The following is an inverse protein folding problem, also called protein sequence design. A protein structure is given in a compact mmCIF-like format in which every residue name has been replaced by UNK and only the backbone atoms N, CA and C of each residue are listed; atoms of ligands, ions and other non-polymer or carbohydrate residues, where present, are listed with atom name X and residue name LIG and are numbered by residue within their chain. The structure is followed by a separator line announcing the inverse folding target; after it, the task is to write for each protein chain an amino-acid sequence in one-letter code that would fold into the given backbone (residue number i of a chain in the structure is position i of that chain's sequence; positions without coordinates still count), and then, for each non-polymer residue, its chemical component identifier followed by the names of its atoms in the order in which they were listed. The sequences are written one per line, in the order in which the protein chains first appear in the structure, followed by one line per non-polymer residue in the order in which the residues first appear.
data_IF_921270977909
#
_entry.id   IF_921270977909
#
_cell.length_a   1.000
_cell.length_b   1.000
_cell.length_c   1.000
_cell.angle_alpha   90.00
_cell.angle_beta   90.00
_cell.angle_gamma   90.00
#
_symmetry.space_group_name_H-M   'P 1'
#
loop_
_entity.id
_entity.type
_entity.pdbx_description
1 polymer ?
#
# COMPACT_ATOMS: atom_id res chain seq x y z
N UNK A 1 5.24 -11.15 25.49
CA UNK A 1 5.68 -11.69 25.04
C UNK A 1 6.91 -10.46 23.56
N UNK A 2 8.09 -10.39 23.83
CA UNK A 2 8.56 -9.71 22.81
C UNK A 2 8.80 -10.28 21.33
N UNK A 3 8.16 -9.30 20.41
CA UNK A 3 7.85 -10.37 19.31
C UNK A 3 9.29 -10.72 18.74
N UNK A 4 9.13 -12.28 17.90
CA UNK A 4 10.07 -12.65 17.38
C UNK A 4 11.10 -12.25 16.39
N UNK A 5 12.40 -11.84 16.05
CA UNK A 5 12.87 -11.01 15.28
C UNK A 5 12.42 -11.54 13.90
N UNK A 6 12.18 -10.62 12.92
CA UNK A 6 11.93 -11.44 11.85
C UNK A 6 12.32 -12.50 11.17
N UNK A 7 11.99 -13.19 10.25
CA UNK A 7 12.95 -14.33 9.61
C UNK A 7 13.06 -13.95 8.45
N UNK A 8 14.04 -12.66 8.19
CA UNK A 8 13.92 -12.66 6.62
C UNK A 8 14.67 -13.68 5.95
N UNK A 9 14.92 -14.40 5.83
CA UNK A 9 15.84 -15.59 5.12
C UNK A 9 14.34 -16.39 4.35
N UNK A 10 13.21 -16.82 5.38
CA UNK A 10 11.64 -17.53 5.07
C UNK A 10 11.11 -16.37 4.28
N UNK A 11 11.00 -15.30 4.66
CA UNK A 11 10.18 -13.92 4.13
C UNK A 11 10.91 -14.14 2.46
N UNK A 12 11.93 -13.82 2.61
CA UNK A 12 13.16 -13.26 0.74
C UNK A 12 12.83 -14.72 0.06
N UNK A 13 12.74 -15.81 0.72
CA UNK A 13 12.54 -16.97 -0.03
C UNK A 13 11.03 -17.03 -0.71
N UNK A 14 10.03 -17.02 0.28
CA UNK A 14 8.50 -17.23 -0.11
C UNK A 14 8.89 -15.72 -0.96
N UNK A 15 9.14 -14.72 -1.07
CA UNK A 15 8.83 -13.83 -2.25
C UNK A 15 9.46 -14.10 -3.41
N UNK A 16 10.56 -14.89 -3.50
CA UNK A 16 11.56 -15.16 -4.57
C UNK A 16 10.94 -16.22 -5.46
N UNK A 17 9.79 -17.23 -5.00
CA UNK A 17 9.00 -18.09 -5.49
C UNK A 17 7.61 -17.15 -6.01
N UNK A 18 7.43 -16.55 -5.82
CA UNK A 18 5.95 -16.09 -5.72
C UNK A 18 6.46 -14.83 -7.21
N UNK A 19 7.34 -13.71 -6.82
CA UNK A 19 7.43 -12.69 -7.58
C UNK A 19 8.80 -13.19 -8.85
N UNK A 20 9.50 -14.57 -8.71
CA UNK A 20 10.49 -14.09 -9.50
C UNK A 20 11.63 -12.94 -9.75
N UNK A 21 11.79 -12.62 -7.57
CA UNK A 21 12.25 -11.83 -7.60
C UNK A 21 13.03 -11.74 -6.26
N UNK A 22 14.32 -11.20 -6.00
CA UNK A 22 14.85 -11.51 -4.70
C UNK A 22 14.90 -9.87 -4.13
N UNK A 23 14.13 -10.09 -2.90
CA UNK A 23 14.02 -8.83 -2.18
C UNK A 23 15.17 -8.20 -1.25
N UNK A 24 15.41 -7.31 -1.18
CA UNK A 24 16.17 -6.33 -0.90
C UNK A 24 15.94 -6.23 0.64
N UNK A 25 16.63 -5.71 1.76
CA UNK A 25 16.68 -5.90 2.88
C UNK A 25 15.37 -4.51 3.21
N UNK A 26 15.30 -3.31 2.53
CA UNK A 26 14.16 -2.39 2.92
C UNK A 26 13.10 -2.72 2.59
N UNK A 27 12.55 -3.81 1.35
CA UNK A 27 11.40 -4.37 0.80
C UNK A 27 11.33 -5.60 1.88
N UNK A 28 11.74 -6.35 2.55
CA UNK A 28 11.74 -7.35 3.56
C UNK A 28 11.10 -6.10 4.58
N UNK A 29 12.15 -5.44 5.13
CA UNK A 29 11.48 -4.43 6.34
C UNK A 29 10.04 -3.67 6.18
N UNK A 30 9.45 -3.51 4.95
CA UNK A 30 8.21 -2.83 4.35
C UNK A 30 7.52 -4.11 5.00
N UNK A 31 7.48 -5.53 3.57
CA UNK A 31 6.72 -6.73 4.32
C UNK A 31 6.96 -7.01 5.72
N UNK A 32 7.51 -7.13 6.91
CA UNK A 32 7.85 -7.47 8.21
C UNK A 32 6.72 -6.32 9.00
N UNK A 33 7.20 -5.23 8.11
CA UNK A 33 6.25 -3.83 9.06
C UNK A 33 4.84 -3.66 8.88
N UNK A 34 4.04 -4.45 7.87
CA UNK A 34 2.69 -4.92 7.42
C UNK A 34 2.50 -6.15 8.57
N UNK A 35 2.99 -7.24 8.41
CA UNK A 35 2.96 -8.61 8.93
C UNK A 35 2.95 -7.98 10.44
N UNK A 36 3.08 -7.38 10.85
CA UNK A 36 3.26 -6.71 12.72
C UNK A 36 1.70 -6.46 13.31
N UNK A 37 1.12 -5.42 11.50
CA UNK A 37 -0.43 -4.97 11.93
C UNK A 37 -0.56 -4.21 13.01
N UNK A 38 0.38 -3.51 13.61
CA UNK A 38 0.44 -2.20 14.28
C UNK A 38 0.79 -1.28 14.59
N UNK A 39 0.96 -0.65 13.10
CA UNK A 39 1.60 0.66 13.17
C UNK A 39 1.76 1.04 11.79
N UNK A 40 1.47 1.87 11.45
CA UNK A 40 1.56 2.91 9.88
C UNK A 40 3.39 2.71 9.13
N UNK A 41 3.08 3.26 8.17
CA UNK A 41 4.33 3.13 7.11
C UNK A 41 5.31 4.01 6.13
N UNK A 42 5.58 4.64 6.41
CA UNK A 42 6.09 6.03 5.78
C UNK A 42 7.14 5.21 4.86
N UNK A 43 7.41 5.30 3.91
CA UNK A 43 7.80 4.51 2.85
C UNK A 43 8.98 5.55 1.85
N UNK A 44 9.89 6.04 1.65
CA UNK A 44 10.90 6.91 0.87
C UNK A 44 11.51 6.34 0.42
N UNK A 45 11.67 5.47 -1.34
CA UNK A 45 12.11 4.90 -2.18
C UNK A 45 12.16 5.55 -3.47
N UNK A 46 13.04 6.20 -4.08
CA UNK A 46 13.19 6.89 -5.20
C UNK A 46 12.59 5.89 -6.52
N UNK A 47 12.69 6.63 -7.58
CA UNK A 47 11.55 5.91 -8.74
C UNK A 47 12.92 5.07 -9.44
N UNK A 48 11.79 3.69 -9.93
CA UNK A 48 13.21 3.10 -10.40
C UNK A 48 13.67 2.04 -9.32
N UNK A 49 13.60 2.54 -7.76
CA UNK A 49 14.45 1.54 -6.73
C UNK A 49 13.67 0.55 -6.36
N UNK A 50 12.18 0.41 -6.81
CA UNK A 50 11.42 -1.40 -6.67
C UNK A 50 10.58 -1.13 -5.59
N UNK A 51 10.09 0.03 -5.15
CA UNK A 51 9.10 0.63 -4.62
C UNK A 51 7.61 -0.08 -4.36
N UNK A 52 7.57 -0.23 -5.82
CA UNK A 52 6.08 -0.51 -6.54
C UNK A 52 5.99 -1.86 -6.06
N UNK A 53 7.15 -3.13 -6.28
CA UNK A 53 7.23 -3.82 -5.59
C UNK A 53 7.10 -4.71 -4.07
N UNK A 54 7.28 -3.60 -3.28
CA UNK A 54 7.18 -3.77 -1.98
C UNK A 54 6.07 -3.81 -1.57
N UNK A 55 5.17 -3.10 -2.36
CA UNK A 55 3.38 -3.14 -1.88
C UNK A 55 3.18 -4.64 -1.79
N UNK A 56 3.50 -5.69 -2.86
CA UNK A 56 2.95 -6.38 -3.21
C UNK A 56 3.69 -7.57 -2.66
N UNK A 57 4.46 -7.53 -1.74
CA UNK A 57 5.51 -8.35 -0.72
C UNK A 57 4.33 -8.86 -0.08
N UNK A 58 3.67 -8.54 0.73
CA UNK A 58 3.04 -8.48 1.74
C UNK A 58 1.76 -9.84 1.39
N UNK A 59 1.48 -9.97 -0.01
CA UNK A 59 0.33 -10.81 -0.71
C UNK A 59 1.06 -11.88 -0.61
N UNK A 60 2.14 -12.31 -0.83
CA UNK A 60 2.79 -13.58 -0.65
C UNK A 60 2.99 -14.55 0.67
N UNK A 61 2.32 -13.36 1.65
CA UNK A 61 2.76 -14.38 2.88
C UNK A 61 1.56 -14.74 3.56
N UNK A 62 0.52 -13.94 3.00
CA UNK A 62 -1.40 -13.96 3.78
C UNK A 62 -1.96 -14.19 2.12
N UNK A 63 -2.24 -15.90 2.42
CA UNK A 63 -2.53 -16.14 1.47
C UNK A 63 -4.33 -15.89 1.51
N UNK A 64 -4.98 -15.17 2.03
CA UNK A 64 -6.40 -14.79 1.81
C UNK A 64 -6.76 -13.29 2.53
N UNK A 65 -5.43 -12.77 2.69
CA UNK A 65 -5.18 -10.91 2.70
C UNK A 65 -5.63 -10.08 1.62
N UNK A 66 -6.23 -9.01 1.41
CA UNK A 66 -6.13 -7.99 0.77
C UNK A 66 -5.27 -6.72 0.67
N UNK A 67 -5.28 -6.33 -0.19
CA UNK A 67 -4.43 -5.09 -0.14
C UNK A 67 -5.22 -4.05 -0.79
N UNK A 68 -5.32 -3.03 -0.52
CA UNK A 68 -5.41 -1.89 -1.56
C UNK A 68 -4.70 -0.70 -1.65
N UNK A 69 -4.39 -0.25 -3.26
CA UNK A 69 -3.78 0.80 -3.78
C UNK A 69 -4.39 1.64 -4.13
N UNK A 70 -3.87 2.84 -3.29
CA UNK A 70 -4.65 4.30 -4.18
C UNK A 70 -3.74 4.83 -5.06
N UNK A 71 -4.02 4.85 -6.08
CA UNK A 71 -2.64 5.80 -7.30
C UNK A 71 -3.75 7.04 -7.44
N UNK A 72 -2.66 8.07 -7.96
CA UNK A 72 -3.12 9.10 -8.18
C UNK A 72 -3.30 9.48 -9.98
N UNK A 73 -2.94 8.03 -10.42
CA UNK A 73 -2.95 7.86 -11.98
C UNK A 73 -3.60 6.76 -12.11
N UNK A 74 -5.02 6.61 -13.32
CA UNK A 74 -5.57 5.48 -13.68
C UNK A 74 -5.05 4.48 -14.16
N UNK A 75 -3.71 4.92 -15.30
CA UNK A 75 -2.98 4.20 -16.36
C UNK A 75 -2.07 3.08 -15.34
N UNK A 76 -1.79 3.45 -14.48
CA UNK A 76 -1.20 2.50 -12.96
C UNK A 76 -1.85 1.12 -12.86
N UNK A 77 -3.30 1.63 -12.81
CA UNK A 77 -3.95 0.19 -12.64
C UNK A 77 -4.36 -1.30 -13.46
N UNK A 78 -4.06 -0.78 -15.04
CA UNK A 78 -3.48 -2.19 -15.33
C UNK A 78 -2.34 -2.33 -15.69
N UNK A 79 -1.21 -1.78 -15.50
CA UNK A 79 0.14 -2.14 -15.34
C UNK A 79 0.34 -3.38 -14.03
N UNK A 80 -0.34 -2.55 -13.05
CA UNK A 80 -0.17 -3.23 -11.59
C UNK A 80 -0.58 -4.61 -12.15
N UNK A 81 -2.42 -4.37 -12.67
CA UNK A 81 -3.23 -6.16 -12.76
C UNK A 81 -1.84 -6.56 -13.45
N UNK A 82 -1.58 -6.48 -14.27
CA UNK A 82 -0.90 -7.07 -15.38
C UNK A 82 0.24 -7.59 -15.01
N UNK A 83 1.01 -7.07 -13.95
CA UNK A 83 2.21 -7.24 -13.03
C UNK A 83 1.94 -8.80 -12.12
N UNK A 84 0.55 -8.62 -11.06
CA UNK A 84 0.20 -9.49 -10.69
C UNK A 84 -0.76 -10.88 -11.01
N UNK A 85 -1.11 -10.82 -12.31
CA UNK A 85 -1.38 -11.86 -13.28
C UNK A 85 -0.04 -12.49 -13.30
N UNK A 86 0.77 -12.22 -13.50
CA UNK A 86 2.29 -13.11 -14.14
C UNK A 86 2.58 -13.56 -12.58
N UNK A 87 2.42 -13.24 -11.79
CA UNK A 87 2.97 -13.71 -9.74
C UNK A 87 1.85 -14.74 -9.80
N UNK A 88 0.53 -14.92 -10.50
CA UNK A 88 -0.37 -15.82 -10.08
C UNK A 88 -1.66 -15.22 -8.81
N UNK A 89 -1.24 -13.66 -8.92
CA UNK A 89 -1.75 -13.24 -7.61
C UNK A 89 -3.54 -12.68 -8.69
N UNK A 90 -4.74 -12.88 -7.75
CA UNK A 90 -6.18 -12.70 -8.68
C UNK A 90 -6.19 -10.73 -8.02
N UNK A 91 -6.14 -10.09 -9.15
CA UNK A 91 -6.11 -8.33 -9.01
C UNK A 91 -7.17 -8.11 -9.64
N UNK A 92 -7.60 -6.95 -8.91
CA UNK A 92 -8.62 -5.97 -9.63
C UNK A 92 -8.43 -3.81 -9.83
N UNK A 93 -8.76 -3.45 -11.34
CA UNK A 93 -8.24 -1.92 -10.61
C UNK A 93 -10.23 -1.78 -10.92
N UNK A 94 -9.92 -0.63 -9.90
CA UNK A 94 -11.54 0.06 -9.97
C UNK A 94 -11.50 1.85 -10.65
N UNK A 95 -12.12 1.85 -11.26
CA UNK A 95 -12.06 2.99 -11.70
C UNK A 95 -13.71 3.39 -11.76
N UNK A 96 -13.95 4.57 -12.80
CA UNK A 96 -15.27 5.36 -12.28
C UNK A 96 -16.15 4.19 -13.71
N UNK A 97 -15.36 3.66 -14.58
CA UNK A 97 -16.34 2.67 -15.41
C UNK A 97 -16.63 0.94 -14.73
N UNK A 98 -15.65 0.85 -14.00
CA UNK A 98 -15.13 -0.35 -13.52
C UNK A 98 -15.66 -0.56 -11.92
N UNK A 99 -16.49 0.38 -11.19
CA UNK A 99 -16.72 -0.07 -9.95
C UNK A 99 -18.29 0.05 -10.35
N UNK A 100 -18.74 -1.30 -10.59
CA UNK A 100 -20.27 -2.03 -10.63
C UNK A 100 -20.33 -2.68 -9.27
N UNK A 101 -21.70 -2.74 -8.85
CA UNK A 101 -22.48 -4.00 -8.10
C UNK A 101 -21.30 -5.58 -7.92
N UNK A 102 -20.97 -6.11 -9.41
CA UNK A 102 -20.81 -7.39 -9.76
C UNK A 102 -19.25 -7.30 -9.40
N UNK A 103 -18.43 -6.63 -9.75
CA UNK A 103 -16.93 -6.10 -9.48
C UNK A 103 -16.82 -5.98 -7.86
N UNK A 104 -17.61 -5.60 -7.30
CA UNK A 104 -17.46 -5.37 -5.96
C UNK A 104 -18.06 -6.68 -4.81
N UNK A 105 -19.03 -7.00 -5.42
CA UNK A 105 -19.50 -8.45 -5.40
C UNK A 105 -17.97 -9.57 -5.12
N UNK A 106 -17.36 -9.47 -6.32
CA UNK A 106 -16.29 -10.52 -6.30
C UNK A 106 -15.22 -10.04 -5.50
N UNK A 107 -14.78 -9.03 -5.24
CA UNK A 107 -14.47 -8.27 -3.81
C UNK A 107 -14.37 -8.94 -2.80
N UNK A 108 -15.99 -8.82 -2.41
CA UNK A 108 -15.95 -8.97 -1.42
C UNK A 108 -16.43 -10.49 -0.69
N UNK A 109 -16.60 -11.17 -1.92
CA UNK A 109 -16.40 -12.70 -2.32
C UNK A 109 -14.54 -13.19 -2.06
N UNK A 110 -13.58 -12.11 -1.74
CA UNK A 110 -12.47 -12.66 -1.55
C UNK A 110 -11.62 -13.01 -3.45
N UNK A 111 -12.63 -12.67 -4.69
CA UNK A 111 -11.87 -13.45 -5.76
C UNK A 111 -10.61 -12.65 -6.03
N UNK A 112 -10.27 -11.44 -5.88
CA UNK A 112 -9.11 -10.87 -5.86
C UNK A 112 -8.24 -9.89 -4.44
N UNK A 113 -7.32 -10.40 -4.24
CA UNK A 113 -6.28 -10.34 -3.00
C UNK A 113 -5.73 -8.91 -3.57
N UNK A 114 -5.50 -8.18 -4.60
CA UNK A 114 -5.37 -6.51 -4.86
C UNK A 114 -6.01 -5.58 -5.71
N UNK A 115 -6.50 -4.48 -4.92
CA UNK A 115 -7.21 -4.01 -5.35
C UNK A 115 -6.44 -2.47 -5.80
N UNK A 116 -6.53 -1.94 -6.98
CA UNK A 116 -6.35 -0.52 -7.25
C UNK A 116 -7.15 -0.13 -7.79
N UNK A 117 -7.08 1.58 -6.84
CA UNK A 117 -8.06 2.01 -7.02
C UNK A 117 -7.79 3.82 -7.01
N UNK A 118 -8.57 4.83 -6.99
CA UNK A 118 -8.17 6.15 -7.12
C UNK A 118 -9.06 6.23 -5.97
N UNK A 119 -8.30 7.72 -5.35
CA UNK A 119 -9.26 8.54 -4.39
C UNK A 119 -10.40 8.96 -4.17
N UNK A 120 -11.31 9.03 -5.76
CA UNK A 120 -11.94 9.78 -6.28
C UNK A 120 -13.35 8.30 -5.61
N UNK A 121 -12.86 6.94 -6.37
CA UNK A 121 -13.27 6.06 -6.30
C UNK A 121 -13.57 5.45 -4.48
N UNK A 122 -12.56 5.44 -4.09
CA UNK A 122 -12.02 5.12 -2.61
C UNK A 122 -12.57 5.92 -1.67
N UNK A 123 -13.21 7.32 -1.68
CA UNK A 123 -13.81 8.13 -0.66
C UNK A 123 -15.18 8.63 -1.57
N UNK A 124 -15.48 7.74 -2.40
CA UNK A 124 -16.79 8.30 -2.89
C UNK A 124 -17.98 8.40 -1.82
N UNK A 125 -18.62 8.68 -1.46
CA UNK A 125 -19.93 8.83 -0.64
C UNK A 125 -21.35 8.23 -0.77
N UNK A 126 -20.96 7.25 -0.18
CA UNK A 126 -22.39 6.82 -0.30
C UNK A 126 -21.98 5.25 -1.45
N UNK A 127 -20.62 5.28 -1.99
CA UNK A 127 -19.41 4.21 -2.86
C UNK A 127 -20.07 3.18 -2.41
N UNK A 128 -19.65 1.85 -3.71
CA UNK A 128 -19.27 0.69 -2.81
C UNK A 128 -18.20 0.35 -1.89
N UNK A 129 -16.95 1.29 -2.18
CA UNK A 129 -15.98 1.12 -0.89
C UNK A 129 -16.34 1.23 0.20
N UNK A 130 -17.03 2.43 0.29
CA UNK A 130 -17.50 2.88 1.19
C UNK A 130 -18.48 1.59 2.66
N UNK A 131 -18.90 1.02 1.82
CA UNK A 131 -20.14 0.06 2.42
C UNK A 131 -19.09 -1.81 2.40
N UNK A 132 -18.07 -1.71 1.41
CA UNK A 132 -17.17 -2.41 1.60
C UNK A 132 -16.41 -2.23 2.53
N UNK A 133 -16.00 -0.77 2.67
CA UNK A 133 -14.84 -1.58 4.23
C UNK A 133 -15.47 -1.21 5.46
N UNK A 134 -16.91 -1.03 5.59
CA UNK A 134 -17.55 -1.13 6.77
C UNK A 134 -18.37 -2.57 6.72
N UNK A 135 -18.00 -3.51 6.26
CA UNK A 135 -18.09 -4.90 6.14
C UNK A 135 -17.14 -5.60 7.21
N UNK A 136 -17.33 -5.78 8.54
CA UNK A 136 -16.47 -6.41 9.34
C UNK A 136 -15.25 -7.44 8.54
N UNK A 137 -16.56 -8.49 8.37
CA UNK A 137 -15.54 -9.79 7.41
C UNK A 137 -14.59 -9.73 6.33
N UNK A 138 -14.86 -8.24 5.54
CA UNK A 138 -13.69 -8.16 4.47
C UNK A 138 -13.05 -7.56 5.14
N UNK A 139 -13.16 -5.93 6.52
CA UNK A 139 -11.89 -5.51 6.66
C UNK A 139 -11.21 -5.88 7.74
N UNK A 140 -11.88 -7.59 7.96
CA UNK A 140 -10.87 -8.12 8.65
C UNK A 140 -9.51 -9.23 7.55
N UNK A 141 -9.94 -9.20 6.45
CA UNK A 141 -9.25 -9.86 5.29
C UNK A 141 -7.78 -8.47 5.35
N UNK A 142 -8.38 -7.39 5.03
CA UNK A 142 -7.23 -6.07 5.01
C UNK A 142 -5.92 -6.00 5.50
N UNK A 143 -4.76 -6.64 4.58
CA UNK A 143 -3.27 -6.45 4.59
C UNK A 143 -2.79 -4.73 5.42
N UNK A 144 -3.55 -3.93 4.29
CA UNK A 144 -3.47 -2.48 4.65
C UNK A 144 -4.11 -2.02 3.41
N UNK A 145 -3.71 -0.44 3.48
CA UNK A 145 -4.07 0.60 2.41
C UNK A 145 -2.74 1.46 2.35
N UNK A 146 -2.69 0.85 1.32
CA UNK A 146 -0.85 2.17 0.20
C UNK A 146 -1.45 3.08 -0.48
N UNK A 147 -1.09 3.91 -0.16
CA UNK A 147 -1.12 5.43 -1.04
C UNK A 147 0.22 5.74 -1.35
N UNK A 148 -0.11 5.53 -2.73
CA UNK A 148 1.31 5.69 -4.08
C UNK A 148 1.40 6.81 -4.43
N UNK A 149 2.38 7.57 -4.49
CA UNK A 149 2.58 9.12 -4.38
C UNK A 149 2.31 9.71 -3.71
N UNK A 150 2.19 9.46 -2.58
CA UNK A 150 1.52 10.33 -1.45
C UNK A 150 1.41 11.88 -1.46
N UNK A 151 2.90 11.90 -1.88
CA UNK A 151 3.01 14.01 -2.05
C UNK A 151 1.99 14.22 -3.00
N UNK A 152 1.16 13.89 -3.76
CA UNK A 152 -0.27 14.26 -4.28
C UNK A 152 -1.14 14.41 -3.25
N UNK A 153 -0.82 14.01 -2.49
CA UNK A 153 -2.29 14.58 -0.81
C UNK A 153 -2.33 15.72 -0.84
N UNK A 154 -1.17 16.46 -0.63
CA UNK A 154 -0.67 17.51 0.04
C UNK A 154 -0.76 18.48 -1.23
N UNK A 155 0.01 18.52 -2.75
CA UNK A 155 0.20 19.31 -3.62
C UNK A 155 -0.77 19.33 -4.39
N UNK A 156 -2.38 18.28 -4.27
CA UNK A 156 -3.95 18.10 -5.48
C UNK A 156 -4.39 17.90 -4.41
N UNK A 157 -4.47 18.62 -2.92
CA UNK A 157 -5.63 18.57 -1.99
C UNK A 157 -6.76 19.48 -2.39
N UNK A 158 -6.02 20.50 -2.84
CA UNK A 158 -6.97 21.50 -3.21
C UNK A 158 -7.53 21.79 -4.34
N UNK A 159 -7.30 20.89 -5.80
CA UNK A 159 -7.89 20.51 -6.94
C UNK A 159 -8.56 19.19 -6.86
N UNK A 160 -8.62 18.52 -5.76
CA UNK A 160 -8.94 16.39 -5.85
C UNK A 160 -8.72 16.20 -4.06
N UNK A 161 -10.45 17.31 -3.63
CA UNK A 161 -10.76 17.00 -2.55
C UNK A 161 -10.93 15.75 -1.45
N UNK A 162 -11.24 14.53 -2.26
CA UNK A 162 -11.20 13.25 -1.78
C UNK A 162 -9.76 13.55 -0.93
N UNK A 163 -8.84 13.49 -1.44
CA UNK A 163 -7.24 13.75 -0.77
C UNK A 163 -7.58 14.38 0.80
N UNK A 164 -8.25 15.14 1.03
CA UNK A 164 -8.67 15.83 2.46
C UNK A 164 -9.51 14.68 3.21
N UNK A 165 -10.32 14.14 2.49
CA UNK A 165 -11.23 13.36 3.33
C UNK A 165 -10.22 11.50 3.87
N UNK A 166 -9.01 11.16 3.30
CA UNK A 166 -8.26 9.80 3.60
C UNK A 166 -8.22 9.81 5.24
N UNK A 167 -8.09 10.72 5.48
CA UNK A 167 -8.24 10.71 7.34
C UNK A 167 -9.40 9.80 7.96
N UNK A 168 -10.49 9.74 7.27
CA UNK A 168 -11.92 9.23 7.37
C UNK A 168 -11.68 7.51 7.15
N UNK A 169 -10.77 6.90 6.96
CA UNK A 169 -10.40 6.03 6.52
C UNK A 169 -10.14 5.23 8.47
N UNK A 170 -9.69 5.69 8.70
CA UNK A 170 -9.46 5.32 10.19
C UNK A 170 -10.47 5.24 10.68
N UNK A 171 -11.64 5.62 10.99
CA UNK A 171 -12.91 5.54 11.63
C UNK A 171 -13.83 4.65 11.00
N UNK A 172 -13.34 4.29 10.00
CA UNK A 172 -14.03 2.75 9.35
C UNK A 172 -13.69 1.69 9.68
N UNK A 173 -12.27 1.75 9.39
CA UNK A 173 -11.69 0.41 9.38
C UNK A 173 -11.50 -0.19 10.82
N UNK A 174 -10.90 -1.36 10.91
CA UNK A 174 -10.22 -1.59 12.47
C UNK A 174 -8.81 -1.62 12.44
N UNK A 175 -8.65 -0.60 13.80
CA UNK A 175 -7.77 -0.09 14.15
C UNK A 175 -6.51 -0.97 13.75
N UNK A 176 -6.10 -2.10 13.48
CA UNK A 176 -5.09 -2.74 12.91
C UNK A 176 -4.62 -2.86 11.72
N UNK A 177 -5.55 -2.03 10.73
CA UNK A 177 -5.27 -2.19 9.35
C UNK A 177 -4.29 -0.88 9.20
N UNK A 178 -2.88 -1.44 8.51
CA UNK A 178 -2.04 -0.16 8.53
C UNK A 178 -1.95 0.62 7.64
N UNK A 179 -1.71 1.82 7.18
CA UNK A 179 -2.05 2.51 6.16
C UNK A 179 -0.26 2.99 5.72
N UNK A 180 0.54 2.42 4.33
CA UNK A 180 1.36 2.43 4.23
C UNK A 180 1.33 4.22 2.86
N UNK A 181 2.21 5.20 3.33
CA UNK A 181 2.68 6.49 2.82
C UNK A 181 3.93 6.41 2.34
N UNK A 182 3.48 6.18 0.38
CA UNK A 182 4.62 6.12 0.05
C UNK A 182 4.97 6.80 -1.34
N UNK A 183 6.00 7.47 -1.36
CA UNK A 183 6.30 8.50 -2.22
C UNK A 183 7.90 8.27 -2.46
N UNK A 184 8.24 8.51 -3.96
CA UNK A 184 9.89 9.02 -3.95
C UNK A 184 10.71 9.78 -3.15
N UNK A 185 9.93 10.96 -2.85
CA UNK A 185 10.28 12.09 -2.10
C UNK A 185 9.30 12.69 -0.51
N UNK A 186 9.38 12.70 -0.16
CA UNK A 186 8.80 13.91 0.95
C UNK A 186 9.59 15.09 1.36
N UNK A 187 8.85 16.10 1.11
CA UNK A 187 9.49 17.28 2.03
C UNK A 187 9.49 17.03 3.62
N UNK A 188 9.97 17.72 4.74
CA UNK A 188 9.61 17.57 6.02
C UNK A 188 8.07 17.95 6.16
N UNK A 189 7.81 19.49 5.21
CA UNK A 189 6.49 20.20 5.55
C UNK A 189 5.21 18.70 4.99
N UNK A 190 5.73 18.26 3.80
CA UNK A 190 4.34 17.31 3.14
C UNK A 190 4.30 16.54 4.21
N UNK A 191 5.33 15.87 4.50
CA UNK A 191 5.25 14.50 5.42
C UNK A 191 4.28 15.03 6.93
N UNK A 192 4.64 16.20 7.19
CA UNK A 192 3.90 16.97 8.65
C UNK A 192 2.30 16.74 8.55
N UNK A 193 2.42 16.89 7.51
CA UNK A 193 0.86 17.52 6.61
C UNK A 193 0.08 16.44 6.15
N UNK A 194 1.06 15.39 5.81
CA UNK A 194 0.22 14.28 5.28
C UNK A 194 0.11 12.97 6.95
N UNK A 195 0.72 13.44 7.81
CA UNK A 195 0.57 12.44 8.47
C UNK A 195 -0.83 13.25 9.45
N UNK A 196 -0.60 14.73 9.66
CA UNK A 196 -1.53 15.32 10.78
C UNK A 196 -3.33 14.75 9.51
N UNK A 197 -3.04 14.97 8.23
CA UNK A 197 -4.20 14.43 7.59
C UNK A 197 -4.76 12.91 7.29
N UNK A 198 -3.72 12.27 7.79
CA UNK A 198 -4.08 10.91 7.94
C UNK A 198 -4.11 9.94 9.19
N UNK A 199 -4.26 11.46 9.83
CA UNK A 199 -4.29 11.21 11.77
C UNK A 199 -2.79 9.82 11.57
N UNK A 200 -2.03 9.87 11.32
CA UNK A 200 -0.81 8.90 11.82
C UNK A 200 0.10 9.17 12.78
N UNK A 201 -0.16 8.31 14.25
CA UNK A 201 0.41 8.51 15.15
C UNK A 201 2.01 7.93 15.13
N UNK A 202 2.56 8.74 15.88
CA UNK A 202 4.68 9.05 16.21
C UNK A 202 4.97 7.95 17.03
N UNK A 203 3.90 6.83 17.70
CA UNK A 203 3.94 5.79 18.30
C UNK A 203 3.75 4.70 17.90
N UNK A 204 2.95 4.56 16.69
CA UNK A 204 2.54 3.44 15.78
C UNK A 204 3.48 4.01 14.59
N UNK A 205 4.16 4.12 13.85
CA UNK A 205 5.15 4.38 12.96
C UNK A 205 6.64 3.69 12.79
N UNK A 206 5.95 3.04 11.64
CA UNK A 206 7.80 2.51 10.91
C UNK A 206 8.25 3.58 9.88
N UNK A 207 9.01 4.14 9.75
CA UNK A 207 9.74 4.68 8.54
C UNK A 207 10.90 4.20 7.83
N UNK A 208 10.73 4.06 6.88
CA UNK A 208 11.97 3.40 5.83
C UNK A 208 12.17 4.54 4.65
N UNK A 209 13.09 4.99 5.07
CA UNK A 209 14.01 5.67 4.13
C UNK A 209 15.26 5.03 3.22
N UNK A 210 14.80 4.60 1.83
CA UNK A 210 15.89 4.37 0.88
C UNK A 210 16.69 5.80 0.65
N UNK A 211 18.32 5.47 1.06
CA UNK A 211 19.09 6.47 0.37
C UNK A 211 19.16 6.48 -1.08
N UNK A 212 19.28 7.41 -1.83
CA UNK A 212 19.62 7.30 -3.37
C UNK A 212 21.00 6.99 -3.72
N UNK A 213 22.01 7.16 -2.31
CA UNK A 213 23.55 7.43 -2.51
C UNK A 213 24.09 5.97 -2.85
N UNK A 214 24.25 6.14 -4.42
CA UNK A 214 25.58 4.96 -4.95
C UNK A 214 26.43 5.20 -4.08
N UNK A 215 26.54 4.42 -3.38
CA UNK A 215 28.43 4.11 -3.08
C UNK A 215 29.08 4.41 -4.42
N UNK A 216 30.10 5.31 -4.65
CA UNK A 216 30.87 6.05 -5.67
C UNK A 216 32.03 4.57 -5.27
N UNK A 217 31.87 3.51 -6.60
CA UNK A 217 32.64 2.52 -6.85
C UNK A 217 34.08 3.70 -6.82
N UNK A 218 34.84 3.67 -6.05
CA UNK A 218 36.21 4.23 -6.05
C UNK A 218 36.92 3.12 -7.31
N UNK A 219 36.92 3.80 -8.59
CA UNK A 219 38.06 3.68 -9.46
C UNK A 219 39.39 3.99 -8.37
N UNK A 220 39.65 2.68 -8.60
CA UNK A 220 41.67 3.28 -8.22
C UNK A 220 42.19 3.21 -9.23
N UNK A 221 42.65 4.06 -9.55
CA UNK A 221 44.04 4.41 -10.63
C UNK A 221 44.89 4.40 -10.20
#
# INVERSE_FOLDING_TARGET
MPAEAPNFSAIREKLQDCFSKRACLWQLKVTDAFLQNDRDIICMAGTGMGKTLAFWLPLALKNTGVLIVMTPLNQLGKQSVNFLEKAGIPSISISAETASRANFRDIEDLHYHAIITSPEQLMKPGGEFEKLLQNIDFASKLIGIIFDEAHCIVTWGDFRSEYKDLGRLHYILPCQVPFMIASATFTSDALRDIRRLLHIRSEKLTTIHVSTDRVKTVHKG
#
